data_IF_203177039094
#
_entry.id   IF_203177039094
#
_cell.length_a   1.000
_cell.length_b   1.000
_cell.length_c   1.000
_cell.angle_alpha   90.00
_cell.angle_beta   90.00
_cell.angle_gamma   90.00
#
_symmetry.space_group_name_H-M   'P 1'
#
loop_
_entity.id
_entity.type
_entity.pdbx_description
1 polymer ?
#
# COMPACT_ATOMS: atom_id res chain seq x y z
N UNK A 1 28.97 1.98 13.48
CA UNK A 1 28.86 1.06 12.56
C UNK A 1 28.81 -0.44 13.03
N UNK A 2 28.13 -1.16 13.24
CA UNK A 2 28.04 -2.31 14.12
C UNK A 2 27.84 -3.79 12.96
N UNK A 3 29.14 -4.47 13.36
CA UNK A 3 29.52 -5.68 12.02
C UNK A 3 28.44 -7.11 12.75
N UNK A 4 27.89 -7.30 12.41
CA UNK A 4 27.47 -8.67 12.64
C UNK A 4 27.58 -10.18 11.73
N UNK A 5 27.17 -11.22 12.50
CA UNK A 5 28.45 -12.70 11.34
C UNK A 5 27.02 -12.56 10.10
N UNK A 6 25.88 -12.17 10.44
CA UNK A 6 24.62 -12.76 9.20
C UNK A 6 23.20 -11.81 10.06
N UNK A 7 22.63 -11.50 8.97
CA UNK A 7 21.42 -10.85 8.82
C UNK A 7 20.61 -11.30 10.62
N UNK A 8 20.49 -12.73 10.57
CA UNK A 8 19.80 -13.26 11.85
C UNK A 8 20.39 -12.73 13.26
N UNK A 9 21.91 -12.46 13.33
CA UNK A 9 22.51 -11.64 14.43
C UNK A 9 22.04 -10.30 14.18
N UNK A 10 22.22 -9.66 13.27
CA UNK A 10 21.32 -8.47 13.28
C UNK A 10 20.09 -8.41 13.67
N UNK A 11 18.72 -9.42 13.29
CA UNK A 11 17.44 -8.65 13.81
C UNK A 11 17.09 -9.51 15.27
N UNK A 12 17.78 -10.22 15.90
CA UNK A 12 18.39 -10.63 17.06
C UNK A 12 18.99 -9.32 17.86
N UNK A 13 19.75 -8.45 17.76
CA UNK A 13 20.06 -7.32 18.33
C UNK A 13 18.99 -6.51 18.96
N UNK A 14 19.18 -6.65 20.85
CA UNK A 14 18.32 -5.48 21.38
C UNK A 14 17.98 -3.98 20.64
N UNK A 15 18.71 -3.64 20.19
CA UNK A 15 18.70 -2.83 19.57
C UNK A 15 18.33 -2.31 18.02
N UNK A 16 18.22 -3.01 17.55
CA UNK A 16 17.62 -3.28 16.01
C UNK A 16 16.35 -3.22 15.77
N UNK A 17 16.44 -2.39 15.07
CA UNK A 17 15.58 -1.54 14.29
C UNK A 17 14.85 -1.70 12.91
N UNK A 18 13.58 -1.73 12.95
CA UNK A 18 13.41 -2.77 11.28
C UNK A 18 13.41 -1.45 10.32
N UNK A 19 13.18 -0.28 10.83
CA UNK A 19 13.18 0.72 9.59
C UNK A 19 14.64 0.79 9.06
N UNK A 20 15.52 0.09 10.04
CA UNK A 20 17.08 -0.03 9.71
C UNK A 20 17.70 -1.12 8.75
N UNK A 21 16.66 -2.16 8.23
CA UNK A 21 16.74 -3.06 7.50
C UNK A 21 17.61 -2.58 5.97
N UNK A 22 17.22 -1.40 5.56
CA UNK A 22 17.35 -0.81 4.70
C UNK A 22 19.22 -0.04 4.58
N UNK A 23 19.67 -0.56 5.65
CA UNK A 23 21.23 -0.16 6.09
C UNK A 23 22.10 -1.35 6.72
N UNK A 24 21.19 -2.64 6.37
CA UNK A 24 21.79 -4.01 6.37
C UNK A 24 22.29 -4.43 5.29
N UNK A 25 23.46 -4.36 5.15
CA UNK A 25 24.44 -4.42 3.83
C UNK A 25 25.45 -5.33 3.87
N UNK A 26 26.14 -6.21 3.18
CA UNK A 26 27.17 -7.10 3.13
C UNK A 26 28.39 -5.94 3.17
N UNK A 27 29.40 -5.78 4.38
CA UNK A 27 30.76 -5.40 4.22
C UNK A 27 31.54 -4.82 2.70
N UNK A 28 31.26 -5.49 1.65
CA UNK A 28 31.68 -4.96 0.79
C UNK A 28 31.01 -3.81 -0.04
N UNK A 29 29.72 -3.73 0.12
CA UNK A 29 28.65 -3.03 -0.27
C UNK A 29 28.91 -1.49 0.39
N UNK A 30 29.10 -2.19 1.72
CA UNK A 30 29.23 -0.51 2.74
C UNK A 30 31.23 -0.11 2.39
N UNK A 31 31.91 -0.85 1.63
CA UNK A 31 32.74 -0.51 1.20
C UNK A 31 32.94 0.70 0.28
N UNK A 32 31.81 -0.20 -0.66
CA UNK A 32 31.59 1.05 -2.11
C UNK A 32 31.21 2.75 -1.38
N UNK A 33 30.41 2.35 -0.94
CA UNK A 33 29.65 3.59 -0.22
C UNK A 33 30.53 4.61 0.65
N UNK A 34 31.86 3.81 1.26
CA UNK A 34 32.64 4.19 2.13
C UNK A 34 33.75 5.18 1.38
N UNK A 35 34.11 4.35 -0.01
CA UNK A 35 35.26 4.91 -1.12
C UNK A 35 34.78 6.08 -1.64
N UNK A 36 33.93 6.80 -1.61
CA UNK A 36 32.88 7.79 -2.30
C UNK A 36 33.64 9.18 -1.62
N UNK A 37 33.40 10.22 -2.08
CA UNK A 37 33.94 11.65 -1.80
C UNK A 37 33.69 11.86 -0.67
N UNK A 38 32.56 12.00 -0.22
CA UNK A 38 31.81 12.25 0.97
C UNK A 38 32.82 11.92 2.32
N UNK A 39 33.30 10.97 2.34
CA UNK A 39 34.20 9.92 3.28
C UNK A 39 35.43 10.28 2.84
N UNK A 40 35.96 10.49 2.02
CA UNK A 40 37.22 10.84 1.43
C UNK A 40 38.01 12.24 1.82
N UNK A 41 36.62 13.50 1.24
CA UNK A 41 36.96 14.69 1.30
C UNK A 41 36.74 14.90 2.83
N UNK A 42 36.89 14.18 4.03
CA UNK A 42 36.33 14.25 5.38
C UNK A 42 37.07 15.36 6.10
N UNK A 43 38.46 15.34 5.61
CA UNK A 43 39.17 16.26 6.15
C UNK A 43 39.62 17.49 5.79
N UNK A 44 39.16 17.64 4.34
CA UNK A 44 39.11 19.06 3.41
C UNK A 44 38.39 20.35 3.99
N UNK A 45 38.99 21.59 3.58
CA UNK A 45 38.64 22.40 4.80
C UNK A 45 36.95 23.15 4.23
N UNK A 46 36.86 22.85 3.10
CA UNK A 46 35.19 23.15 2.43
C UNK A 46 33.98 21.49 2.42
N UNK A 47 34.61 20.53 3.81
CA UNK A 47 33.85 19.45 3.10
C UNK A 47 32.49 19.78 3.77
N UNK A 48 32.02 20.80 4.68
CA UNK A 48 31.22 21.00 5.09
C UNK A 48 29.90 22.05 3.97
N UNK A 49 30.64 22.91 2.84
CA UNK A 49 30.23 23.34 2.45
C UNK A 49 29.74 22.74 1.27
N UNK A 50 30.32 22.03 0.62
CA UNK A 50 30.33 20.88 -0.66
C UNK A 50 28.73 20.55 -0.49
N UNK A 51 27.73 20.53 -1.48
CA UNK A 51 26.87 20.14 -1.37
C UNK A 51 26.90 18.68 -2.68
N UNK A 52 27.67 18.55 -3.41
CA UNK A 52 28.14 17.55 -4.71
C UNK A 52 28.58 16.40 -3.48
N UNK A 53 28.85 16.21 -2.47
CA UNK A 53 29.51 15.27 -1.33
C UNK A 53 27.87 14.27 -1.32
N UNK A 54 27.25 15.27 -1.06
CA UNK A 54 25.60 14.19 -0.20
C UNK A 54 25.07 13.50 -1.54
N UNK A 55 25.04 14.29 -2.85
CA UNK A 55 25.03 13.78 -4.18
C UNK A 55 25.29 12.55 -4.24
N UNK A 56 26.70 12.48 -4.51
CA UNK A 56 27.22 11.34 -4.85
C UNK A 56 27.26 10.23 -3.72
N UNK A 57 27.12 10.04 -2.34
CA UNK A 57 26.52 9.59 -1.41
C UNK A 57 25.23 9.03 -1.54
N UNK A 58 24.36 9.73 -2.03
CA UNK A 58 23.00 9.51 -2.43
C UNK A 58 23.12 8.72 -3.79
N UNK A 59 24.31 8.99 -4.36
CA UNK A 59 24.28 8.03 -5.93
C UNK A 59 24.55 6.58 -5.37
N UNK A 60 25.72 6.10 -4.80
CA UNK A 60 26.52 5.14 -4.40
C UNK A 60 25.06 4.11 -3.67
N UNK A 61 24.46 4.50 -2.85
CA UNK A 61 23.11 4.29 -2.15
C UNK A 61 21.81 3.71 -3.27
N UNK A 62 21.73 4.13 -4.47
CA UNK A 62 20.73 4.25 -5.03
C UNK A 62 21.46 2.81 -5.93
N UNK A 63 22.78 3.23 -6.45
CA UNK A 63 23.67 1.80 -7.29
C UNK A 63 22.96 0.53 -6.68
N UNK A 64 23.25 0.26 -5.33
CA UNK A 64 23.09 -0.72 -4.13
C UNK A 64 21.52 -1.11 -4.16
N UNK A 65 20.84 -0.21 -4.44
CA UNK A 65 19.31 -0.67 -4.55
C UNK A 65 18.79 -0.29 -3.08
N UNK A 66 19.89 0.47 -2.27
CA UNK A 66 19.08 0.93 -1.28
C UNK A 66 18.59 2.41 -0.89
N UNK A 67 16.97 1.82 -1.21
CA UNK A 67 16.33 3.42 -0.24
C UNK A 67 16.07 3.54 1.35
N UNK A 68 16.84 4.44 1.76
CA UNK A 68 16.51 5.38 3.29
C UNK A 68 15.96 6.12 3.25
N UNK A 69 14.65 6.24 3.92
CA UNK A 69 13.99 7.71 4.19
C UNK A 69 14.39 8.99 4.02
N UNK A 70 15.94 8.77 4.56
CA UNK A 70 16.67 10.28 3.82
C UNK A 70 16.59 10.94 2.53
N UNK A 71 16.33 9.86 1.82
CA UNK A 71 16.70 10.39 0.47
C UNK A 71 15.29 10.64 -0.07
N UNK A 72 14.15 10.16 0.35
CA UNK A 72 12.88 10.76 0.57
C UNK A 72 12.50 12.74 0.52
N UNK A 73 13.81 13.19 1.18
CA UNK A 73 13.60 14.14 1.55
C UNK A 73 13.48 15.32 0.27
N UNK A 74 14.83 14.93 -0.41
CA UNK A 74 14.94 16.08 -1.62
C UNK A 74 13.54 16.25 -2.91
N UNK A 75 13.37 14.88 -2.63
CA UNK A 75 11.60 15.00 -3.14
C UNK A 75 10.86 15.52 -2.14
N UNK A 76 10.52 15.64 -0.87
CA UNK A 76 9.51 16.26 -0.25
C UNK A 76 10.03 17.73 -0.39
N UNK A 77 11.21 18.18 -0.29
CA UNK A 77 11.56 19.58 -0.06
C UNK A 77 11.42 20.05 -1.74
N UNK A 78 11.43 19.46 -2.95
CA UNK A 78 11.43 19.94 -4.36
C UNK A 78 9.39 19.67 -4.30
N UNK A 79 9.03 19.22 -3.65
CA UNK A 79 7.74 18.78 -3.67
C UNK A 79 6.42 20.03 -3.46
N UNK A 80 5.89 20.91 -4.38
CA UNK A 80 5.14 22.76 -3.98
C UNK A 80 3.98 21.84 -4.35
N UNK A 81 3.35 21.15 -5.55
CA UNK A 81 1.94 20.99 -5.94
C UNK A 81 1.87 19.17 -6.59
N UNK A 82 0.29 18.65 -5.51
CA UNK A 82 0.27 17.15 -5.90
C UNK A 82 -0.80 17.65 -6.61
N UNK A 83 -0.80 17.23 -7.83
CA UNK A 83 -2.45 16.71 -8.39
C UNK A 83 -2.61 15.63 -8.01
N UNK A 84 -3.60 15.00 -7.62
CA UNK A 84 -4.13 13.65 -6.89
C UNK A 84 -4.34 12.97 -8.00
N UNK A 85 -5.27 13.76 -9.17
CA UNK A 85 -5.95 13.07 -10.37
C UNK A 85 -4.63 12.04 -11.02
N UNK A 86 -3.59 12.53 -10.96
CA UNK A 86 -2.06 12.32 -11.93
C UNK A 86 -1.77 10.45 -11.36
N UNK A 87 -1.72 10.27 -9.91
CA UNK A 87 -1.73 8.97 -9.04
C UNK A 87 -3.13 8.39 -8.47
N UNK A 88 -4.27 8.61 -9.73
CA UNK A 88 -5.53 8.32 -9.12
C UNK A 88 -5.28 6.37 -10.03
N UNK A 89 -5.87 5.51 -9.57
CA UNK A 89 -6.40 4.70 -10.05
C UNK A 89 -8.05 4.51 -10.45
N UNK A 90 -8.43 4.27 -9.18
CA UNK A 90 -9.95 4.38 -9.07
C UNK A 90 -10.06 4.82 -7.93
N UNK A 91 -11.40 5.78 -7.61
CA UNK A 91 -11.95 6.17 -6.67
C UNK A 91 -10.90 7.73 -6.00
N UNK A 92 -11.15 6.93 -4.65
CA UNK A 92 -10.29 7.41 -3.71
C UNK A 92 -8.53 6.62 -3.82
N UNK A 93 -8.57 5.53 -4.32
CA UNK A 93 -7.54 4.61 -4.58
C UNK A 93 -6.18 5.32 -5.30
N UNK A 94 -5.17 5.71 -4.69
CA UNK A 94 -3.86 6.49 -5.29
C UNK A 94 -2.73 5.24 -4.95
N UNK A 95 -1.83 5.69 -5.78
CA UNK A 95 -0.49 5.10 -5.55
C UNK A 95 0.62 5.99 -6.11
N UNK A 96 1.95 6.20 -5.78
CA UNK A 96 2.85 6.65 -6.35
C UNK A 96 3.34 5.93 -7.36
N UNK A 97 4.31 4.56 -7.16
CA UNK A 97 4.98 3.96 -8.08
C UNK A 97 4.55 4.31 -9.50
N UNK A 98 5.13 4.21 -10.59
CA UNK A 98 4.36 4.26 -11.56
C UNK A 98 4.13 2.81 -12.40
N UNK A 99 5.21 2.13 -12.07
CA UNK A 99 5.14 0.50 -12.32
C UNK A 99 3.70 0.19 -11.71
N UNK A 100 3.85 0.41 -10.13
CA UNK A 100 2.79 0.11 -10.04
C UNK A 100 1.04 1.00 -10.23
N UNK A 101 1.61 1.55 -10.23
CA UNK A 101 0.11 2.39 -10.58
C UNK A 101 -0.37 2.13 -12.02
N UNK A 102 0.41 1.88 -13.09
CA UNK A 102 0.01 1.17 -14.31
C UNK A 102 -0.21 -0.14 -14.28
N UNK A 103 0.00 -1.14 -13.31
CA UNK A 103 0.02 -2.33 -13.57
C UNK A 103 -1.54 -2.53 -12.95
N UNK A 104 -1.95 -1.26 -11.72
CA UNK A 104 -3.13 -1.57 -11.05
C UNK A 104 -4.41 -0.63 -11.79
N UNK A 105 -3.90 0.06 -12.77
CA UNK A 105 -4.95 0.81 -13.44
C UNK A 105 -5.24 -0.31 -14.99
N UNK A 106 -4.31 -1.18 -15.33
CA UNK A 106 -4.69 -2.49 -15.80
C UNK A 106 -5.40 -3.20 -15.38
N UNK A 107 -5.09 -4.01 -14.37
CA UNK A 107 -6.08 -4.79 -13.17
C UNK A 107 -7.59 -4.08 -13.50
N UNK A 108 -7.70 -3.11 -12.97
CA UNK A 108 -8.84 -2.04 -13.23
C UNK A 108 -9.73 -2.50 -14.58
N UNK A 109 -8.48 -2.12 -15.31
CA UNK A 109 -9.16 -2.17 -16.98
C UNK A 109 -10.06 -3.77 -17.20
N UNK A 110 -8.94 -4.34 -16.85
CA UNK A 110 -9.17 -5.54 -16.93
C UNK A 110 -10.37 -6.34 -16.20
N UNK A 111 -10.74 -5.77 -15.11
CA UNK A 111 -11.94 -5.93 -14.11
C UNK A 111 -13.18 -5.27 -15.07
N UNK A 112 -12.89 -4.32 -15.41
CA UNK A 112 -14.26 -3.33 -16.08
C UNK A 112 -14.63 -4.18 -17.28
N UNK A 113 -13.34 -4.61 -17.81
CA UNK A 113 -13.84 -5.37 -19.16
C UNK A 113 -15.07 -6.85 -18.70
N UNK A 114 -13.82 -7.32 -18.22
CA UNK A 114 -15.00 -8.60 -17.04
C UNK A 114 -16.11 -8.42 -16.94
N UNK A 115 -16.42 -7.28 -16.53
CA UNK A 115 -17.53 -6.62 -15.88
C UNK A 115 -18.80 -6.71 -17.37
N UNK A 116 -18.23 -6.34 -18.73
CA UNK A 116 -18.76 -6.34 -20.17
C UNK A 116 -19.11 -7.65 -20.48
N UNK A 117 -17.93 -8.33 -20.66
CA UNK A 117 -17.89 -10.34 -20.87
C UNK A 117 -18.47 -11.38 -20.15
N UNK A 118 -19.09 -10.41 -18.87
CA UNK A 118 -19.73 -11.77 -18.03
C UNK A 118 -20.68 -12.61 -18.42
N UNK A 119 -20.93 -13.55 -18.40
CA UNK A 119 -21.96 -14.57 -18.90
C UNK A 119 -21.27 -15.17 -20.18
N UNK A 120 -20.16 -15.07 -20.20
CA UNK A 120 -19.74 -15.25 -21.82
C UNK A 120 -18.34 -15.72 -21.67
N UNK A 121 -17.81 -15.74 -21.18
CA UNK A 121 -15.93 -15.67 -20.41
C UNK A 121 -16.26 -15.65 -18.88
N UNK A 122 -15.29 -17.21 -18.45
CA UNK A 122 -15.06 -16.69 -16.93
C UNK A 122 -14.06 -15.91 -16.78
N UNK A 123 -14.44 -14.76 -15.83
CA UNK A 123 -13.92 -14.11 -15.54
C UNK A 123 -13.55 -13.68 -13.88
N UNK A 124 -12.99 -14.55 -13.44
CA UNK A 124 -12.63 -14.25 -11.86
C UNK A 124 -11.00 -14.16 -12.07
N UNK A 125 -10.72 -13.14 -10.91
CA UNK A 125 -9.59 -12.60 -10.76
C UNK A 125 -8.75 -13.04 -9.13
N UNK A 126 -7.51 -13.11 -9.43
CA UNK A 126 -6.71 -13.11 -8.07
C UNK A 126 -5.59 -12.17 -7.94
N UNK A 127 -6.29 -11.80 -6.30
CA UNK A 127 -5.14 -10.51 -6.42
C UNK A 127 -4.13 -11.40 -5.25
N UNK A 128 -2.70 -10.97 -4.96
CA UNK A 128 -2.24 -11.09 -4.27
C UNK A 128 -1.65 -9.87 -3.40
N UNK A 129 -1.97 -9.62 -2.23
CA UNK A 129 -1.85 -8.09 -1.52
C UNK A 129 -0.76 -8.12 -0.44
N UNK A 130 0.04 -7.35 -0.27
CA UNK A 130 1.07 -7.31 1.27
C UNK A 130 -0.27 -6.88 2.01
N UNK A 131 -0.01 -6.94 3.52
CA UNK A 131 -1.05 -6.74 4.19
C UNK A 131 -0.73 -5.52 4.67
N UNK A 132 -1.92 -4.77 4.58
CA UNK A 132 -2.14 -3.47 4.68
C UNK A 132 -2.24 -2.88 3.43
N UNK A 133 -1.39 -2.79 2.57
CA UNK A 133 -1.26 -2.31 1.14
C UNK A 133 -3.16 -2.32 0.66
N UNK A 134 -4.09 -2.04 0.77
CA UNK A 134 -5.40 -1.37 0.70
C UNK A 134 -6.02 -2.44 -0.42
N UNK A 135 -5.76 -3.88 -0.20
CA UNK A 135 -6.93 -4.77 -1.46
C UNK A 135 -7.78 -4.19 -1.30
N UNK A 136 -8.94 -4.72 -0.62
CA UNK A 136 -10.34 -4.46 -0.33
C UNK A 136 -10.52 -3.34 -0.72
N UNK A 137 -10.17 -2.09 -0.24
CA UNK A 137 -10.64 -1.03 -0.75
C UNK A 137 -10.25 -0.64 -1.91
N UNK A 138 -9.20 -1.31 -2.64
CA UNK A 138 -9.30 -1.52 -4.24
C UNK A 138 -9.94 -1.55 -5.23
N UNK A 139 -10.72 -2.50 -4.69
CA UNK A 139 -11.76 -3.57 -4.96
C UNK A 139 -13.18 -3.05 -4.95
N UNK A 140 -13.09 -2.17 -3.42
CA UNK A 140 -14.74 -1.55 -3.14
C UNK A 140 -14.77 -0.11 -4.13
N UNK A 141 -13.33 0.56 -4.30
CA UNK A 141 -13.27 1.35 -5.20
C UNK A 141 -13.70 1.15 -6.74
N UNK A 142 -12.96 -0.33 -7.20
CA UNK A 142 -14.09 -0.31 -8.65
C UNK A 142 -15.14 -0.96 -8.24
N UNK A 143 -16.00 -1.28 -7.60
CA UNK A 143 -17.41 -1.30 -7.20
C UNK A 143 -18.01 -0.23 -7.36
N UNK A 144 -17.66 0.63 -6.14
CA UNK A 144 -18.51 2.07 -6.39
C UNK A 144 -18.36 2.49 -8.19
N UNK A 145 -17.13 2.61 -8.77
CA UNK A 145 -17.36 2.83 -9.59
C UNK A 145 -18.28 2.52 -10.73
N UNK A 146 -18.55 1.25 -10.08
CA UNK A 146 -19.61 0.38 -11.62
C UNK A 146 -21.21 1.09 -11.02
N UNK A 147 -21.60 1.95 -9.64
CA UNK A 147 -22.81 2.31 -9.34
C UNK A 147 -23.33 1.14 -9.80
N UNK A 148 -24.94 1.51 -10.11
CA UNK A 148 -26.02 1.18 -9.85
C UNK A 148 -26.26 -0.69 -11.17
N UNK A 149 -24.68 -0.53 -11.63
CA UNK A 149 -24.38 -1.93 -12.78
C UNK A 149 -24.45 -2.95 -11.84
N UNK A 150 -23.26 -3.31 -11.10
CA UNK A 150 -22.97 -4.26 -10.49
C UNK A 150 -23.94 -4.08 -8.85
N UNK A 151 -24.40 -5.64 -8.24
CA UNK A 151 -24.08 -5.37 -6.72
C UNK A 151 -23.00 -6.14 -5.88
N UNK A 152 -22.70 -5.24 -5.25
CA UNK A 152 -20.90 -5.76 -4.27
C UNK A 152 -21.07 -6.61 -3.26
N UNK A 153 -20.76 -7.93 -3.45
CA UNK A 153 -20.80 -8.44 -2.38
C UNK A 153 -19.06 -8.73 -1.53
N UNK A 154 -18.99 -8.52 -0.33
CA UNK A 154 -18.00 -9.25 0.21
C UNK A 154 -17.59 -10.19 1.13
N UNK A 155 -17.11 -10.71 1.23
CA UNK A 155 -17.66 -12.31 2.08
C UNK A 155 -15.94 -12.03 2.59
N UNK A 156 -15.51 -12.24 4.09
CA UNK A 156 -14.43 -12.93 4.81
C UNK A 156 -14.33 -13.78 4.88
N UNK A 157 -13.31 -14.69 4.59
CA UNK A 157 -13.33 -16.23 4.41
C UNK A 157 -12.67 -16.62 5.99
N UNK A 158 -11.71 -15.65 6.22
CA UNK A 158 -10.82 -15.92 7.86
C UNK A 158 -12.43 -15.55 8.82
N UNK A 159 -13.46 -15.01 8.99
CA UNK A 159 -14.07 -14.56 9.68
C UNK A 159 -15.75 -15.68 9.82
N UNK A 160 -15.90 -16.22 8.22
CA UNK A 160 -17.05 -16.75 8.07
C UNK A 160 -16.88 -17.87 8.16
N UNK A 161 -17.95 -18.70 8.97
CA UNK A 161 -17.89 -19.77 9.39
C UNK A 161 -18.67 -20.69 7.28
N UNK A 162 -19.27 -22.24 7.61
CA UNK A 162 -19.74 -22.97 6.16
C UNK A 162 -20.48 -22.43 5.89
N UNK A 163 -21.66 -22.02 6.78
CA UNK A 163 -23.09 -22.62 6.56
C UNK A 163 -23.15 -20.69 6.20
N UNK A 164 -22.81 -19.94 6.58
CA UNK A 164 -22.74 -18.15 6.41
C UNK A 164 -22.30 -17.82 4.82
N UNK A 165 -20.29 -18.67 4.44
CA UNK A 165 -20.29 -18.75 3.49
C UNK A 165 -21.22 -19.45 2.38
N UNK A 166 -21.99 -19.95 2.47
CA UNK A 166 -22.43 -20.41 1.40
C UNK A 166 -23.91 -20.11 1.04
N UNK A 167 -24.47 -19.48 2.60
CA UNK A 167 -25.76 -18.38 1.93
C UNK A 167 -24.69 -17.10 1.68
N UNK A 168 -24.39 -16.56 1.58
CA UNK A 168 -23.55 -15.53 1.55
C UNK A 168 -23.51 -15.07 -0.16
N UNK A 169 -23.10 -16.66 -0.89
CA UNK A 169 -22.89 -17.09 -2.10
C UNK A 169 -24.00 -17.29 -3.11
N UNK A 170 -24.82 -18.37 -2.20
CA UNK A 170 -26.10 -18.52 -2.73
C UNK A 170 -27.50 -17.21 -2.80
N UNK A 171 -27.57 -16.28 -1.67
CA UNK A 171 -27.88 -15.28 -2.07
C UNK A 171 -27.47 -13.77 -2.34
N UNK A 172 -26.54 -13.67 -3.56
CA UNK A 172 -25.74 -13.25 -4.64
C UNK A 172 -25.84 -13.77 -6.06
N UNK A 173 -26.36 -15.03 -5.95
CA UNK A 173 -26.53 -15.28 -7.41
C UNK A 173 -28.25 -15.63 -7.90
N UNK A 174 -29.38 -14.93 -6.82
CA UNK A 174 -30.28 -14.74 -7.49
C UNK A 174 -30.59 -13.90 -7.64
N UNK A 175 -29.69 -12.66 -7.93
CA UNK A 175 -30.42 -11.48 -8.62
C UNK A 175 -29.66 -10.98 -10.03
N UNK A 176 -30.87 -10.63 -10.27
CA UNK A 176 -30.90 -10.28 -12.32
C UNK A 176 -30.32 -9.57 -12.41
N UNK A 177 -28.78 -9.25 -11.62
CA UNK A 177 -27.81 -7.86 -11.64
C UNK A 177 -26.50 -8.87 -11.69
N UNK A 178 -25.37 -8.12 -12.52
CA UNK A 178 -24.32 -8.32 -12.42
C UNK A 178 -23.83 -8.07 -11.06
N UNK A 179 -23.23 -9.48 -10.67
CA UNK A 179 -22.80 -9.79 -9.08
C UNK A 179 -21.14 -9.48 -9.10
N UNK A 180 -20.53 -8.57 -8.20
CA UNK A 180 -19.33 -8.48 -8.48
C UNK A 180 -18.68 -8.72 -6.21
N UNK A 181 -18.11 -10.46 -6.98
CA UNK A 181 -17.97 -11.17 -5.58
C UNK A 181 -16.62 -10.34 -5.50
N UNK A 182 -16.21 -10.24 -3.87
CA UNK A 182 -15.04 -10.11 -3.35
C UNK A 182 -14.89 -11.80 -1.97
N UNK A 183 -14.30 -12.07 -2.17
CA UNK A 183 -13.81 -13.58 -1.39
C UNK A 183 -12.64 -13.19 -1.05
N UNK A 184 -12.51 -11.85 0.31
CA UNK A 184 -11.16 -11.91 1.25
C UNK A 184 -10.63 -12.77 2.17
N UNK A 185 -9.53 -12.30 2.41
CA UNK A 185 -8.67 -14.31 3.13
C UNK A 185 -9.05 -15.28 2.56
N UNK A 186 -8.73 -15.62 0.89
CA UNK A 186 -9.24 -16.79 0.38
C UNK A 186 -8.09 -17.75 0.75
N UNK A 187 -6.85 -17.18 1.34
CA UNK A 187 -6.22 -18.61 1.91
C UNK A 187 -6.11 -18.86 3.63
N UNK A 188 -7.06 -18.30 3.73
CA UNK A 188 -7.53 -18.22 5.64
C UNK A 188 -8.16 -19.54 5.43
N UNK A 189 -7.89 -20.29 6.77
CA UNK A 189 -8.40 -21.44 6.97
C UNK A 189 -7.87 -23.08 6.65
N UNK A 190 -6.26 -22.69 6.78
CA UNK A 190 -5.41 -23.82 5.77
C UNK A 190 -5.58 -25.56 5.85
N UNK A 191 -6.69 -25.64 7.53
CA UNK A 191 -7.27 -26.96 7.93
C UNK A 191 -7.90 -27.58 7.21
N UNK A 192 -8.92 -26.53 6.50
CA UNK A 192 -10.53 -26.98 6.14
C UNK A 192 -10.29 -26.88 4.76
N UNK A 193 -10.96 -27.89 4.32
CA UNK A 193 -11.42 -28.12 3.08
C UNK A 193 -12.43 -27.52 2.16
N UNK A 194 -13.67 -27.29 3.15
CA UNK A 194 -14.96 -26.59 2.41
C UNK A 194 -14.51 -25.06 2.08
N UNK A 195 -14.11 -24.46 1.93
CA UNK A 195 -13.91 -23.28 1.87
C UNK A 195 -13.93 -23.44 0.03
N UNK A 196 -12.79 -24.31 -0.37
CA UNK A 196 -12.65 -24.69 -1.72
C UNK A 196 -13.63 -25.10 -2.53
N UNK A 197 -13.91 -26.15 -1.52
CA UNK A 197 -15.22 -27.12 -2.21
C UNK A 197 -16.16 -26.45 -2.33
N UNK A 198 -16.72 -25.56 -1.57
CA UNK A 198 -18.14 -24.66 -1.49
C UNK A 198 -18.07 -23.80 -3.03
N UNK A 199 -16.94 -23.33 -2.93
CA UNK A 199 -16.44 -21.93 -4.27
C UNK A 199 -16.71 -22.50 -5.58
N UNK A 200 -15.61 -23.21 -5.64
CA UNK A 200 -16.30 -24.59 -6.89
C UNK A 200 -17.04 -24.77 -7.90
N UNK A 201 -17.95 -24.46 -7.32
CA UNK A 201 -19.44 -24.77 -8.20
C UNK A 201 -19.87 -23.45 -8.48
N UNK A 202 -19.46 -22.42 -7.89
CA UNK A 202 -19.86 -21.33 -8.41
C UNK A 202 -19.39 -20.41 -9.23
N UNK A 203 -17.67 -20.50 -9.05
CA UNK A 203 -16.67 -20.36 -10.32
C UNK A 203 -17.38 -20.82 -11.67
N UNK A 204 -17.50 -21.85 -11.65
CA UNK A 204 -17.72 -22.94 -13.00
C UNK A 204 -19.23 -22.42 -13.19
N UNK A 205 -20.63 -21.96 -12.66
CA UNK A 205 -21.88 -21.70 -12.61
C UNK A 205 -21.99 -19.88 -13.26
N UNK A 206 -21.02 -19.67 -13.09
CA UNK A 206 -21.29 -18.04 -14.00
C UNK A 206 -21.08 -18.55 -15.25
N UNK A 207 -19.93 -19.49 -15.97
CA UNK A 207 -20.33 -19.61 -17.28
C UNK A 207 -21.46 -20.77 -18.03
N UNK A 208 -22.09 -21.28 -17.19
CA UNK A 208 -23.00 -22.94 -17.75
C UNK A 208 -24.28 -22.22 -17.44
N UNK A 209 -24.56 -21.45 -16.65
CA UNK A 209 -25.97 -20.91 -16.15
C UNK A 209 -26.52 -19.39 -16.63
N UNK A 210 -25.24 -18.78 -17.55
CA UNK A 210 -25.27 -17.52 -18.51
C UNK A 210 -25.75 -16.31 -16.96
N UNK A 211 -25.10 -16.94 -15.20
CA UNK A 211 -24.70 -16.19 -14.66
C UNK A 211 -23.92 -15.16 -14.56
N UNK A 212 -24.18 -13.41 -14.33
CA UNK A 212 -23.60 -12.28 -14.09
C UNK A 212 -22.53 -12.58 -13.13
N UNK A 213 -22.06 -12.87 -12.93
CA UNK A 213 -20.71 -13.20 -11.51
C UNK A 213 -19.85 -12.94 -12.17
N UNK A 214 -18.66 -12.04 -11.19
CA UNK A 214 -17.50 -11.94 -11.56
C UNK A 214 -16.90 -12.41 -9.59
N UNK A 215 -15.69 -12.90 -9.53
CA UNK A 215 -15.27 -13.53 -8.21
C UNK A 215 -13.76 -13.15 -8.51
N UNK A 216 -13.39 -12.16 -7.18
CA UNK A 216 -12.33 -11.53 -7.33
C UNK A 216 -11.80 -12.04 -5.71
N UNK A 217 -10.91 -13.17 -5.68
CA UNK A 217 -10.40 -13.61 -4.85
C UNK A 217 -9.03 -12.81 -4.79
N UNK A 218 -8.97 -12.69 -3.27
CA UNK A 218 -7.65 -11.90 -2.60
C UNK A 218 -7.58 -12.72 -1.27
N UNK A 219 -5.61 -12.80 -0.87
CA UNK A 219 -4.98 -13.16 -0.11
C UNK A 219 -3.50 -12.51 0.20
N UNK A 220 -3.35 -12.48 1.09
CA UNK A 220 -1.79 -11.77 1.48
C UNK A 220 -0.81 -13.04 1.79
N UNK A 221 -1.06 -14.57 1.86
CA UNK A 221 -0.09 -15.44 2.34
C UNK A 221 1.28 -15.61 1.32
N UNK A 222 2.28 -16.23 1.85
CA UNK A 222 3.33 -17.03 1.06
C UNK A 222 4.32 -15.82 0.54
N UNK A 223 3.93 -14.42 1.43
CA UNK A 223 5.30 -13.25 0.67
C UNK A 223 5.52 -12.58 -0.96
N UNK A 224 4.72 -13.29 -1.18
CA UNK A 224 4.33 -13.09 -2.80
C UNK A 224 3.09 -14.20 -3.33
N UNK A 225 2.87 -13.68 -4.82
CA UNK A 225 1.35 -14.33 -5.57
C UNK A 225 1.66 -15.79 -5.60
N UNK A 226 3.35 -15.95 -6.04
CA UNK A 226 3.98 -17.37 -6.20
C UNK A 226 3.34 -18.15 -5.09
N UNK A 227 4.41 -17.49 -4.41
CA UNK A 227 4.28 -18.34 -2.53
C UNK A 227 2.99 -18.25 -2.15
N UNK A 228 1.67 -17.87 -2.47
CA UNK A 228 0.51 -18.06 -1.87
C UNK A 228 -0.02 -19.02 -3.01
N UNK A 229 -0.16 -18.85 -4.20
CA UNK A 229 -0.63 -20.23 -4.71
C UNK A 229 0.21 -21.41 -4.55
N UNK A 230 0.93 -21.54 -4.50
CA UNK A 230 1.66 -22.95 -4.06
C UNK A 230 1.26 -23.38 -2.76
N UNK A 231 0.65 -22.27 -1.36
CA UNK A 231 -0.31 -22.57 -0.75
C UNK A 231 -1.49 -23.32 -0.91
N UNK A 232 -1.94 -22.10 -1.95
CA UNK A 232 -3.67 -22.59 -2.30
C UNK A 232 -3.32 -24.06 -3.06
N UNK A 233 -2.54 -24.48 -3.68
CA UNK A 233 -2.27 -25.83 -4.60
C UNK A 233 -2.64 -26.75 -3.55
N UNK A 234 -1.57 -27.17 -2.28
CA UNK A 234 -0.97 -27.84 -1.16
C UNK A 234 -2.50 -27.90 -0.59
N UNK A 235 -3.29 -27.39 -0.78
CA UNK A 235 -4.56 -27.09 0.36
C UNK A 235 -5.59 -28.88 -1.12
N UNK A 236 -6.53 -29.22 0.33
CA UNK A 236 -7.88 -30.10 -0.88
C UNK A 236 -8.76 -29.44 -1.60
N UNK A 237 -8.45 -29.37 -2.94
CA UNK A 237 -9.50 -28.69 -4.06
C UNK A 237 -8.42 -27.56 -4.39
N UNK A 238 -6.93 -26.80 -3.95
CA UNK A 238 -6.27 -26.23 -4.45
C UNK A 238 -6.25 -26.07 -5.70
N UNK A 239 -5.43 -27.18 -6.41
CA UNK A 239 -5.20 -26.74 -7.75
C UNK A 239 -6.73 -27.15 -8.75
N UNK A 240 -7.65 -27.36 -8.32
CA UNK A 240 -9.11 -27.27 -8.84
C UNK A 240 -9.38 -25.98 -8.97
N UNK A 241 -8.99 -25.23 -8.14
CA UNK A 241 -9.29 -23.87 -8.03
C UNK A 241 -8.45 -23.09 -8.80
N UNK A 242 -7.64 -23.01 -8.70
CA UNK A 242 -6.45 -22.07 -9.66
C UNK A 242 -6.25 -22.51 -10.72
N UNK A 243 -7.07 -23.95 -11.38
CA UNK A 243 -7.52 -24.21 -12.73
C UNK A 243 -8.49 -22.87 -13.36
N UNK A 244 -9.55 -22.74 -12.42
CA UNK A 244 -10.43 -21.46 -13.16
C UNK A 244 -10.03 -20.06 -12.56
N UNK A 245 -8.57 -19.58 -12.34
CA UNK A 245 -8.19 -18.55 -12.29
C UNK A 245 -7.11 -18.26 -13.86
N UNK A 246 -7.66 -17.84 -14.70
CA UNK A 246 -7.16 -16.97 -15.85
C UNK A 246 -5.40 -16.50 -15.23
N UNK A 247 -4.26 -16.94 -16.02
CA UNK A 247 -3.53 -16.22 -15.55
C UNK A 247 -2.88 -14.42 -15.65
N UNK A 248 -4.18 -14.56 -16.53
CA UNK A 248 -3.55 -12.78 -17.27
C UNK A 248 -5.14 -12.01 -16.19
N UNK A 249 -5.61 -13.03 -15.38
CA UNK A 249 -6.47 -11.91 -14.18
C UNK A 249 -5.70 -12.28 -13.15
N UNK A 250 -4.01 -12.26 -12.80
CA UNK A 250 -3.89 -12.26 -11.65
C UNK A 250 -2.62 -11.02 -11.11
N UNK A 251 -3.24 -10.39 -10.48
CA UNK A 251 -2.85 -9.11 -10.03
C UNK A 251 -1.76 -9.26 -8.03
N UNK A 252 -1.05 -8.20 -8.36
CA UNK A 252 -0.21 -8.20 -6.84
C UNK A 252 0.09 -6.83 -6.89
N UNK A 253 -0.62 -6.74 -5.30
CA UNK A 253 -0.67 -5.23 -4.64
C UNK A 253 0.82 -5.27 -3.52
N UNK A 254 1.93 -4.42 -4.21
CA UNK A 254 2.32 -4.36 -3.35
C UNK A 254 2.77 -3.99 -1.87
N UNK A 255 3.06 -3.69 -1.05
CA UNK A 255 3.48 -2.85 0.21
C UNK A 255 3.67 -1.32 -0.11
N UNK A 256 2.97 -0.65 0.87
CA UNK A 256 3.11 0.89 0.18
C UNK A 256 4.21 1.15 0.68
N UNK A 257 5.11 1.79 -0.66
CA UNK A 257 6.74 3.08 -0.62
C UNK A 257 6.34 4.52 0.21
N UNK A 258 7.38 4.87 0.43
CA UNK A 258 7.54 6.35 0.99
C UNK A 258 6.45 7.11 0.28
N UNK A 259 6.60 7.24 -1.04
CA UNK A 259 5.78 7.84 -1.74
C UNK A 259 4.06 7.45 -1.83
N UNK A 260 3.75 6.23 -1.76
CA UNK A 260 2.66 6.13 -1.31
C UNK A 260 1.96 6.61 -0.62
N UNK A 261 2.77 6.38 0.91
CA UNK A 261 2.08 6.91 2.41
C UNK A 261 1.85 8.09 2.27
N UNK A 262 2.81 9.51 1.59
CA UNK A 262 2.60 10.72 1.36
C UNK A 262 1.44 10.75 0.62
N UNK A 263 0.67 9.98 -0.55
CA UNK A 263 -0.26 10.21 -1.48
C UNK A 263 -1.56 9.53 -0.78
N UNK A 264 -1.24 8.50 -0.10
CA UNK A 264 -2.56 7.86 0.66
C UNK A 264 -3.32 8.95 1.92
N UNK A 265 -2.18 9.70 2.17
CA UNK A 265 -2.25 10.69 3.79
C UNK A 265 -3.10 11.55 2.88
N UNK A 266 -2.29 12.26 1.87
CA UNK A 266 -2.86 13.42 1.72
C UNK A 266 -4.39 13.42 0.93
N UNK A 267 -4.56 12.37 0.35
CA UNK A 267 -6.22 12.21 0.13
C UNK A 267 -7.03 11.41 1.05
N UNK A 268 -6.84 11.37 2.17
CA UNK A 268 -7.19 10.89 3.11
C UNK A 268 -7.77 12.24 4.15
N UNK A 269 -6.41 12.92 4.03
CA UNK A 269 -6.67 14.26 4.84
C UNK A 269 -7.50 15.45 3.64
N UNK A 270 -8.10 15.04 2.49
CA UNK A 270 -9.16 15.41 1.90
C UNK A 270 -10.48 14.93 1.86
N UNK A 271 -10.45 13.66 2.35
CA UNK A 271 -11.60 12.84 2.50
C UNK A 271 -11.83 13.31 3.92
N UNK A 272 -11.37 13.32 4.45
CA UNK A 272 -11.78 13.60 6.20
C UNK A 272 -12.14 14.95 6.33
N UNK A 273 -11.67 15.87 5.61
CA UNK A 273 -12.24 17.26 5.97
C UNK A 273 -13.19 17.53 4.80
N UNK A 274 -13.50 16.84 3.76
CA UNK A 274 -14.79 16.54 3.20
C UNK A 274 -16.01 16.12 4.35
N UNK A 275 -15.60 15.37 5.09
CA UNK A 275 -16.59 14.48 5.98
C UNK A 275 -17.03 15.16 7.28
N UNK A 276 -16.43 16.19 7.43
CA UNK A 276 -16.48 17.43 8.40
C UNK A 276 -16.87 19.09 7.87
N UNK A 277 -16.96 18.91 6.67
CA UNK A 277 -17.35 20.09 6.00
C UNK A 277 -15.80 21.29 5.96
N UNK A 278 -14.80 20.55 6.39
CA UNK A 278 -13.28 21.11 5.93
C UNK A 278 -12.86 21.29 4.55
N UNK A 279 -12.80 22.18 4.28
CA UNK A 279 -12.01 21.57 2.82
C UNK A 279 -10.33 21.57 3.27
N UNK A 280 -9.15 20.69 2.97
CA UNK A 280 -7.67 20.54 2.79
C UNK A 280 -7.70 20.96 1.77
N UNK A 281 -6.37 21.98 1.35
CA UNK A 281 -5.98 22.55 0.49
C UNK A 281 -3.93 21.96 0.52
N UNK A 282 -3.98 21.75 1.52
CA UNK A 282 -2.40 22.28 2.05
C UNK A 282 -2.26 21.46 2.75
N UNK A 283 -0.99 20.63 2.88
CA UNK A 283 -0.02 20.04 3.83
C UNK A 283 0.99 20.14 4.09
N UNK A 284 1.98 20.45 5.66
CA UNK A 284 3.08 20.91 6.11
C UNK A 284 3.94 19.69 5.62
N UNK A 285 5.03 20.01 5.05
CA UNK A 285 6.06 18.81 4.62
C UNK A 285 6.87 18.30 5.82
N UNK A 286 7.04 19.18 6.89
CA UNK A 286 7.78 18.39 7.83
C UNK A 286 6.24 17.33 8.47
N UNK A 287 5.34 17.66 8.60
CA UNK A 287 4.05 16.82 9.05
C UNK A 287 4.16 15.51 8.09
N UNK A 288 4.38 15.64 6.54
CA UNK A 288 4.05 14.25 5.91
C UNK A 288 5.44 13.47 5.68
N UNK A 289 6.62 14.10 5.73
CA UNK A 289 7.98 13.37 6.32
C UNK A 289 7.66 12.81 7.85
N UNK A 290 7.29 13.48 8.96
CA UNK A 290 7.09 12.49 10.06
C UNK A 290 6.10 11.41 9.82
N UNK A 291 4.60 11.31 9.05
CA UNK A 291 4.15 10.22 9.14
C UNK A 291 4.49 9.08 7.66
N UNK A 292 5.26 9.57 6.99
CA UNK A 292 6.17 8.46 5.93
C UNK A 292 7.18 7.93 6.79
N UNK A 293 7.99 8.03 8.01
CA UNK A 293 8.72 7.43 8.32
C UNK A 293 8.18 6.58 9.59
N UNK A 294 7.15 7.13 10.23
CA UNK A 294 6.35 6.81 11.41
C UNK A 294 6.31 5.41 11.12
N UNK A 295 6.86 4.04 11.73
CA UNK A 295 6.61 3.13 11.60
C UNK A 295 5.23 2.54 12.06
N UNK A 296 4.25 3.47 12.97
CA UNK A 296 2.96 2.61 12.90
C UNK A 296 2.08 3.61 12.32
N UNK A 297 2.40 3.58 11.02
CA UNK A 297 1.73 4.34 10.12
C UNK A 297 1.95 3.83 8.92
N UNK A 298 2.16 2.75 8.75
CA UNK A 298 2.61 1.88 7.99
C UNK A 298 1.37 1.14 6.49
N UNK A 299 0.23 1.37 7.27
CA UNK A 299 -1.21 0.82 6.53
C UNK A 299 -2.14 1.53 5.71
N UNK A 300 -3.10 1.42 5.26
CA UNK A 300 -3.63 2.46 4.56
C UNK A 300 -5.36 2.71 5.95
N UNK A 301 -5.55 1.67 6.59
CA UNK A 301 -6.42 2.21 7.84
C UNK A 301 -5.84 3.03 8.84
N UNK A 302 -4.29 2.80 9.29
CA UNK A 302 -3.77 3.49 10.15
C UNK A 302 -3.67 4.80 9.91
N UNK A 303 -3.29 4.96 9.05
CA UNK A 303 -3.33 6.20 7.88
C UNK A 303 -5.14 7.19 7.85
N UNK A 304 -5.58 6.32 7.62
CA UNK A 304 -6.71 7.22 7.49
C UNK A 304 -7.92 7.56 8.63
N UNK A 305 -7.37 6.61 10.05
CA UNK A 305 -7.45 6.84 11.09
C UNK A 305 -7.24 8.18 11.49
N UNK A 306 -5.34 8.06 11.35
CA UNK A 306 -4.81 8.90 11.83
C UNK A 306 -5.09 10.46 11.52
N UNK A 307 -5.42 10.22 9.84
CA UNK A 307 -6.14 11.89 8.66
C UNK A 307 -7.34 12.24 9.52
N UNK A 308 -7.81 11.76 9.85
CA UNK A 308 -9.34 12.05 10.58
C UNK A 308 -8.76 12.87 12.20
N UNK A 309 -8.06 12.20 12.77
CA UNK A 309 -7.70 12.85 14.38
C UNK A 309 -7.27 14.16 13.96
N UNK A 310 -6.12 14.11 13.13
CA UNK A 310 -5.59 15.37 12.25
C UNK A 310 -5.89 16.57 11.91
N UNK A 311 -7.33 16.35 11.15
CA UNK A 311 -7.91 17.08 10.72
C UNK A 311 -9.11 18.03 11.69
N UNK A 312 -9.22 16.68 12.29
CA UNK A 312 -10.34 17.30 13.72
C UNK A 312 -9.71 18.18 15.09
N UNK A 313 -8.49 18.11 14.98
CA UNK A 313 -7.87 18.96 15.44
C UNK A 313 -7.19 20.20 15.39
N UNK A 314 -7.58 20.59 14.00
CA UNK A 314 -7.04 21.79 13.02
C UNK A 314 -8.29 22.72 13.47
N UNK A 315 -8.07 24.57 13.29
CA UNK A 315 -9.01 24.95 13.38
C UNK A 315 -10.26 24.63 12.31
N UNK A 316 -11.50 25.25 12.80
CA UNK A 316 -12.43 25.12 11.74
C UNK A 316 -12.34 26.31 10.64
N UNK A 317 -12.05 26.18 9.49
CA UNK A 317 -11.76 27.00 8.44
C UNK A 317 -10.45 27.39 7.91
N UNK A 318 -9.42 26.51 8.59
CA UNK A 318 -8.16 26.86 8.00
C UNK A 318 -8.47 25.25 6.72
N UNK A 319 -7.73 25.85 5.86
CA UNK A 319 -7.73 24.68 4.74
C UNK A 319 -6.43 23.57 4.73
N UNK A 320 -5.04 24.27 5.86
CA UNK A 320 -3.73 23.74 5.90
C UNK A 320 -3.70 22.45 7.00
N UNK A 321 -3.27 21.60 7.02
CA UNK A 321 -2.86 20.92 7.68
C UNK A 321 -1.34 20.79 8.19
N UNK A 322 -1.27 21.36 9.44
CA UNK A 322 -0.02 21.96 10.05
C UNK A 322 0.53 20.92 11.29
N UNK A 323 1.93 20.50 11.23
CA UNK A 323 2.64 19.44 11.70
C UNK A 323 2.59 19.71 13.23
N UNK A 324 1.90 20.07 13.88
CA UNK A 324 1.64 20.14 14.93
C UNK A 324 0.45 19.71 15.16
N UNK A 325 -0.44 19.22 14.52
CA UNK A 325 -1.85 18.52 13.82
C UNK A 325 -1.04 17.38 13.87
N UNK A 326 0.22 17.09 13.36
CA UNK A 326 0.11 15.48 12.69
C UNK A 326 1.00 14.60 13.46
N UNK A 327 1.68 15.65 14.69
CA UNK A 327 2.56 14.65 15.70
C UNK A 327 1.55 13.69 16.54
N UNK A 328 2.51 13.02 17.02
CA UNK A 328 1.27 11.79 18.08
C UNK A 328 1.47 12.21 19.36
N UNK A 329 1.27 13.27 20.72
CA UNK A 329 1.40 13.39 21.71
C UNK A 329 2.42 12.25 22.67
N UNK A 330 2.93 12.20 22.80
CA UNK A 330 3.74 11.02 23.75
C UNK A 330 4.22 10.02 22.96
N UNK A 331 4.19 10.01 21.54
CA UNK A 331 4.87 9.03 21.00
C UNK A 331 6.45 9.15 20.96
N UNK A 332 7.06 7.83 21.60
CA UNK A 332 8.28 7.54 21.35
C UNK A 332 8.77 8.13 19.95
N UNK A 333 8.19 7.45 18.83
CA UNK A 333 8.80 7.76 17.42
C UNK A 333 8.96 9.55 17.23
N UNK A 334 8.27 10.39 17.91
CA UNK A 334 8.62 12.34 17.74
C UNK A 334 10.02 11.83 18.25
N UNK A 335 10.46 11.30 19.00
CA UNK A 335 12.10 11.72 19.60
C UNK A 335 13.20 11.32 18.51
N UNK A 336 12.20 10.15 18.19
CA UNK A 336 13.45 9.77 16.79
C UNK A 336 13.45 10.02 15.65
N UNK A 337 12.22 10.86 15.16
CA UNK A 337 11.91 11.68 14.46
C UNK A 337 12.93 12.97 14.57
N UNK A 338 12.77 13.71 15.23
CA UNK A 338 13.49 14.93 15.39
C UNK A 338 15.35 14.57 15.63
N UNK A 339 15.51 13.74 15.89
CA UNK A 339 17.13 12.93 15.86
C UNK A 339 17.48 12.82 14.29
N UNK A 340 16.61 12.37 13.61
CA UNK A 340 16.61 12.28 11.88
C UNK A 340 16.69 13.03 11.36
N UNK A 341 15.38 13.93 11.44
CA UNK A 341 15.37 15.29 10.61
C UNK A 341 16.09 16.63 11.25
N UNK A 342 16.53 16.67 12.40
CA UNK A 342 16.97 17.79 12.73
C UNK A 342 17.50 19.16 12.16
N UNK A 343 18.80 18.71 11.30
CA UNK A 343 19.31 18.90 10.13
C UNK A 343 18.76 19.80 9.12
N UNK A 344 17.29 19.74 8.71
CA UNK A 344 16.57 19.63 7.37
C UNK A 344 15.25 20.37 7.89
N UNK A 345 14.93 19.88 9.47
CA UNK A 345 13.73 20.56 9.72
C UNK A 345 13.55 22.13 9.49
N UNK A 346 13.91 22.82 9.40
CA UNK A 346 13.97 24.36 9.13
C UNK A 346 13.75 24.34 7.57
N UNK A 347 14.24 23.87 6.47
CA UNK A 347 13.70 23.76 4.93
C UNK A 347 12.46 23.11 5.02
N UNK A 348 11.36 22.24 5.75
CA UNK A 348 10.29 21.99 6.02
C UNK A 348 9.39 22.21 6.90
N UNK A 349 9.25 23.30 7.92
CA UNK A 349 9.18 23.95 8.63
C UNK A 349 8.08 24.98 7.81
N UNK A 350 6.67 24.84 7.89
CA UNK A 350 6.13 26.10 7.31
C UNK A 350 6.56 26.53 5.71
N UNK A 351 6.63 25.02 5.39
CA UNK A 351 6.80 24.98 3.76
C UNK A 351 5.11 23.66 3.80
N UNK A 352 4.98 23.89 2.65
CA UNK A 352 3.50 23.34 2.52
C UNK A 352 3.78 22.70 0.82
N UNK A 353 2.92 21.74 0.71
CA UNK A 353 2.42 20.89 -0.20
C UNK A 353 1.04 21.12 -0.67
N UNK A 354 0.70 21.97 -1.96
CA UNK A 354 -0.65 22.15 -2.32
C UNK A 354 -1.08 20.76 -2.72
N UNK A 355 -2.17 20.55 -2.64
CA UNK A 355 -2.98 19.54 -2.68
C UNK A 355 -4.00 20.26 -4.20
N UNK A 356 -4.02 19.71 -5.43
CA UNK A 356 -4.92 19.82 -6.56
C UNK A 356 -5.51 18.13 -6.30
N UNK A 357 -6.93 18.11 -6.51
CA UNK A 357 -7.61 16.73 -6.36
C UNK A 357 -7.67 16.49 -8.18
#
# INVERSE_FOLDING_TARGET
MNLFRSEEHVKRWSLYYRLAEDYVMPVSDWAKVFSRQLFRSRLDPDYLSREDLLADYHLALKELGKSSPYWQYPFLAQLDVVKLSRYRIVGSYTRYEESVLNALKDARQNILAGVERSGQKRENHLIWAAPGSGKTFFVQEIAKSLQDRCTYVEINLAKADQDEFRASLEAGMDNNRLQLFLIDEIDAKPDAPWPYEILLPFLDAAVEKGSQSIFILAGSSGYSLEGMKERMASRPKGRDLLSRLPTENEYVIPPMSFGDRILVVMSQFVRAGKAIGREIRAVEKLGLYYIALNSKLTNARQLYEFAIRAVERGPRGDERVKYDQLFIPGDPENKRFWLEVSSVAGELVNRYILIEE
#
